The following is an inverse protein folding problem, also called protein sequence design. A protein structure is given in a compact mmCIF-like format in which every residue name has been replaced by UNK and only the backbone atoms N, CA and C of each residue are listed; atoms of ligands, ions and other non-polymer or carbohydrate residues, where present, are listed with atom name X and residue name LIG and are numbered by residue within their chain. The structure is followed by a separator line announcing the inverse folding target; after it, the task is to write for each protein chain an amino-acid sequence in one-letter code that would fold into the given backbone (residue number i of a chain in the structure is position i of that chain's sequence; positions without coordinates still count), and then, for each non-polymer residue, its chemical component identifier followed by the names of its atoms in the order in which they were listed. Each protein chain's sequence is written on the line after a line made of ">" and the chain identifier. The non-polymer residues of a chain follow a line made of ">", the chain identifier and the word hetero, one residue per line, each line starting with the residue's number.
data_IF_007378897954
#
_entry.id   IF_007378897954
#
_cell.length_a   1.000
_cell.length_b   1.000
_cell.length_c   1.000
_cell.angle_alpha   90.00
_cell.angle_beta   90.00
_cell.angle_gamma   90.00
#
_symmetry.space_group_name_H-M   'P 1'
#
loop_
_entity.id
_entity.type
_entity.pdbx_description
1 polymer ?
#
# COMPACT_ATOMS: atom_id res chain seq x y z
N UNK A 1 -34.82 6.20 7.28
CA UNK A 1 -33.74 6.84 5.96
C UNK A 1 -33.05 7.54 6.67
N UNK A 2 -32.01 7.30 6.37
CA UNK A 2 -31.00 8.51 6.45
C UNK A 2 -30.12 7.85 7.80
N UNK A 3 -28.56 8.00 7.60
CA UNK A 3 -27.81 7.84 6.74
C UNK A 3 -26.58 7.20 7.25
N UNK A 4 -25.97 6.63 6.14
CA UNK A 4 -24.83 5.84 6.36
C UNK A 4 -23.49 6.40 6.44
N UNK A 5 -22.97 5.91 7.16
CA UNK A 5 -21.11 6.60 7.61
C UNK A 5 -20.52 5.36 7.43
N UNK A 6 -19.54 5.54 6.32
CA UNK A 6 -19.20 4.73 5.63
C UNK A 6 -17.38 5.12 5.91
N UNK A 7 -16.69 4.41 7.10
CA UNK A 7 -15.32 4.93 6.94
C UNK A 7 -14.82 3.72 7.64
N UNK A 8 -13.82 3.25 6.68
CA UNK A 8 -12.35 2.38 6.81
C UNK A 8 -12.47 1.32 7.11
N UNK A 9 -13.25 0.30 5.59
CA UNK A 9 -12.49 -0.80 5.35
C UNK A 9 -12.59 -0.50 3.17
N UNK A 10 -11.26 -0.02 3.13
CA UNK A 10 -11.02 -0.37 1.62
C UNK A 10 -10.07 -1.05 1.67
N UNK A 11 -9.58 -2.14 0.70
CA UNK A 11 -9.16 -2.72 0.03
C UNK A 11 -7.91 -1.77 -0.62
N UNK A 12 -6.39 -2.06 -0.84
CA UNK A 12 -5.40 -1.31 -1.53
C UNK A 12 -6.05 -0.91 -3.41
N UNK A 13 -6.90 -1.72 -3.43
CA UNK A 13 -7.30 -1.19 -5.05
C UNK A 13 -8.35 -0.14 -4.88
N UNK A 14 -9.09 0.24 -3.73
CA UNK A 14 -9.85 1.37 -4.19
C UNK A 14 -10.06 2.44 -2.86
N UNK A 15 -8.27 2.99 -2.93
CA UNK A 15 -7.82 3.95 -1.95
C UNK A 15 -7.80 5.29 -2.75
N UNK A 16 -8.82 6.20 -3.02
CA UNK A 16 -8.85 7.61 -3.10
C UNK A 16 -7.68 8.58 -3.45
N UNK A 17 -6.47 8.32 -2.82
CA UNK A 17 -5.51 9.46 -2.66
C UNK A 17 -4.74 9.00 -3.93
N UNK A 18 -4.77 8.07 -4.65
CA UNK A 18 -3.87 7.63 -5.71
C UNK A 18 -4.20 8.45 -6.92
N UNK A 19 -3.19 9.15 -7.22
CA UNK A 19 -3.49 10.05 -8.49
C UNK A 19 -2.63 9.56 -9.80
N UNK A 20 -2.66 9.85 -10.83
CA UNK A 20 -2.38 9.43 -12.73
C UNK A 20 -2.12 11.08 -12.82
N UNK A 21 -0.49 11.35 -12.86
CA UNK A 21 -0.43 12.77 -13.62
C UNK A 21 -0.33 12.45 -15.62
N UNK A 22 -0.92 12.99 -15.94
CA UNK A 22 -1.10 13.16 -17.90
C UNK A 22 0.32 14.15 -18.13
N UNK A 23 0.00 13.56 -19.04
CA UNK A 23 1.40 14.76 -19.88
C UNK A 23 0.24 15.99 -20.63
N UNK A 24 0.88 16.62 -21.69
CA UNK A 24 -0.47 17.17 -22.70
C UNK A 24 -1.40 15.91 -23.40
N UNK A 25 -2.22 16.84 -23.48
CA UNK A 25 -3.52 16.15 -24.33
C UNK A 25 -2.54 14.95 -25.50
N UNK A 26 -3.33 14.00 -25.09
CA UNK A 26 -2.74 13.09 -26.38
C UNK A 26 -1.61 11.96 -25.28
N UNK A 27 -0.92 12.66 -25.09
CA UNK A 27 0.30 11.87 -24.50
C UNK A 27 0.17 11.03 -23.78
N UNK A 28 -1.11 10.74 -22.97
CA UNK A 28 -1.07 8.92 -21.81
C UNK A 28 -0.61 9.85 -20.69
N UNK A 29 -0.51 9.25 -19.89
CA UNK A 29 -0.29 8.78 -18.28
C UNK A 29 1.48 8.84 -18.14
N UNK A 30 1.80 10.27 -17.86
CA UNK A 30 3.61 10.39 -17.49
C UNK A 30 4.08 9.77 -15.90
N UNK A 31 3.16 9.66 -15.16
CA UNK A 31 3.48 8.73 -13.95
C UNK A 31 2.39 8.39 -12.79
N UNK A 32 2.85 8.39 -12.10
CA UNK A 32 1.25 8.33 -10.63
C UNK A 32 2.01 9.63 -9.96
N UNK A 33 0.41 9.78 -8.94
CA UNK A 33 1.33 10.84 -7.51
C UNK A 33 -0.02 10.07 -6.46
N UNK A 34 0.49 10.72 -5.41
CA UNK A 34 -0.19 10.44 -4.06
C UNK A 34 -1.16 12.10 -3.67
N UNK A 35 -2.22 11.79 -3.27
CA UNK A 35 -2.72 13.00 -2.70
C UNK A 35 -2.38 13.31 -1.28
N UNK A 36 -1.41 14.45 -0.75
CA UNK A 36 -0.58 14.33 0.73
C UNK A 36 -1.82 15.34 1.33
N UNK A 37 -2.28 16.46 1.21
CA UNK A 37 -3.03 17.03 1.71
C UNK A 37 -4.60 17.31 1.04
N UNK A 38 -5.76 18.38 1.41
CA UNK A 38 -6.51 18.35 0.51
C UNK A 38 -6.53 18.71 -0.99
N UNK A 39 -5.48 19.57 -1.47
CA UNK A 39 -5.50 19.96 -2.40
C UNK A 39 -3.68 19.53 -2.59
N UNK A 40 -3.00 18.89 -1.86
CA UNK A 40 -1.11 18.88 -2.78
C UNK A 40 -1.32 17.38 -2.88
N UNK A 41 -0.67 17.05 -4.42
CA UNK A 41 0.06 15.98 -5.01
C UNK A 41 0.90 15.77 -5.00
N UNK A 42 1.95 14.41 -4.11
CA UNK A 42 3.17 14.53 -4.27
C UNK A 42 3.39 13.46 -5.32
N UNK A 43 4.42 13.59 -6.18
CA UNK A 43 5.36 12.60 -6.79
C UNK A 43 6.57 12.79 -7.38
N UNK A 44 7.02 11.91 -8.10
CA UNK A 44 8.71 12.39 -9.09
C UNK A 44 8.72 13.87 -9.72
N UNK A 45 9.76 14.06 -9.46
CA UNK A 45 10.10 15.32 -10.38
C UNK A 45 10.44 15.20 -11.74
N UNK A 46 11.13 14.32 -11.51
CA UNK A 46 10.76 13.62 -13.14
C UNK A 46 9.51 13.39 -13.91
N UNK A 47 8.85 13.28 -13.42
CA UNK A 47 6.88 12.81 -14.04
C UNK A 47 6.68 14.31 -14.31
N UNK A 48 6.67 15.43 -13.53
CA UNK A 48 6.57 16.57 -13.78
C UNK A 48 7.34 16.89 -15.30
N UNK A 49 8.28 16.83 -15.59
CA UNK A 49 9.15 17.11 -16.66
C UNK A 49 9.16 16.18 -17.79
N UNK A 50 8.44 15.33 -17.31
CA UNK A 50 7.95 14.28 -18.54
C UNK A 50 6.57 14.56 -19.41
N UNK A 51 5.68 14.93 -18.41
CA UNK A 51 4.32 15.41 -18.10
C UNK A 51 4.26 16.91 -18.77
N UNK A 52 5.33 18.10 -18.91
CA UNK A 52 5.63 18.88 -19.37
C UNK A 52 6.61 19.22 -21.14
N UNK A 53 7.14 17.87 -20.67
CA UNK A 53 8.32 17.85 -22.09
C UNK A 53 9.18 18.82 -21.85
N UNK A 54 10.07 18.65 -20.69
CA UNK A 54 11.13 19.07 -20.62
C UNK A 54 12.37 18.63 -20.39
N UNK A 55 13.37 18.89 -20.63
CA UNK A 55 14.27 18.53 -20.15
C UNK A 55 14.36 18.35 -18.56
N UNK A 56 15.53 17.74 -18.07
CA UNK A 56 16.20 18.31 -16.93
C UNK A 56 16.12 18.41 -16.26
N UNK A 57 15.87 19.69 -15.29
CA UNK A 57 14.96 20.75 -14.80
C UNK A 57 15.88 21.73 -12.98
N UNK A 58 16.61 21.96 -13.18
CA UNK A 58 17.30 22.65 -11.84
C UNK A 58 16.06 23.49 -11.23
N UNK A 59 15.04 24.18 -11.27
CA UNK A 59 14.13 25.19 -11.19
C UNK A 59 13.41 24.44 -11.30
N UNK A 60 11.69 24.87 -10.59
CA UNK A 60 10.17 24.34 -10.69
C UNK A 60 10.22 25.08 -12.03
N UNK A 61 9.71 24.15 -12.99
CA UNK A 61 9.21 24.47 -14.39
C UNK A 61 7.88 25.37 -14.08
N UNK A 62 8.04 26.27 -15.21
CA UNK A 62 6.87 27.24 -15.72
C UNK A 62 5.98 26.56 -16.37
N UNK A 63 4.75 25.79 -15.76
CA UNK A 63 4.35 24.84 -16.68
C UNK A 63 2.36 24.23 -15.63
N UNK A 64 1.87 23.68 -16.32
CA UNK A 64 0.69 23.05 -15.58
C UNK A 64 0.44 21.47 -15.98
N UNK A 65 0.78 20.61 -15.35
CA UNK A 65 0.40 19.07 -15.44
C UNK A 65 -1.37 18.72 -15.10
N UNK A 66 -1.71 17.88 -15.98
CA UNK A 66 -3.03 17.56 -15.31
C UNK A 66 -3.33 16.34 -14.42
N UNK A 67 -3.84 16.26 -13.32
CA UNK A 67 -4.12 14.71 -12.35
C UNK A 67 -5.40 14.38 -12.04
N UNK A 68 -5.30 13.16 -12.17
CA UNK A 68 -6.91 12.45 -11.97
C UNK A 68 -6.94 11.92 -10.79
N UNK A 69 -7.62 11.26 -10.18
CA UNK A 69 -8.27 10.07 -9.33
C UNK A 69 -8.48 9.20 -9.74
N UNK A 70 -8.38 7.96 -10.04
CA UNK A 70 -9.35 6.75 -11.00
C UNK A 70 -9.97 6.15 -10.18
N UNK A 71 -9.82 5.99 -8.80
CA UNK A 71 -10.42 5.44 -7.83
C UNK A 71 -11.85 6.49 -7.54
N UNK A 72 -11.51 7.49 -7.60
CA UNK A 72 -12.38 8.14 -8.06
C UNK A 72 -14.09 8.17 -8.39
N UNK A 73 -15.06 8.08 -8.57
CA UNK A 73 -15.96 8.55 -9.16
C UNK A 73 -16.41 9.67 -9.83
N UNK A 74 -16.44 10.16 -11.22
CA UNK A 74 -16.98 10.94 -12.13
C UNK A 74 -16.27 12.38 -11.68
N UNK A 75 -14.95 11.63 -11.48
CA UNK A 75 -13.20 12.66 -11.58
C UNK A 75 -12.72 13.43 -12.85
N UNK A 76 -12.68 14.19 -13.34
CA UNK A 76 -12.21 15.00 -14.21
C UNK A 76 -11.08 15.12 -13.71
N UNK A 77 -9.80 15.10 -14.83
CA UNK A 77 -8.31 15.64 -14.61
C UNK A 77 -8.48 17.08 -14.13
N UNK A 78 -8.14 17.38 -12.88
CA UNK A 78 -7.82 18.71 -12.44
C UNK A 78 -6.47 19.20 -12.77
N UNK A 79 -6.61 20.97 -13.30
CA UNK A 79 -5.01 21.11 -13.37
C UNK A 79 -3.99 21.46 -11.96
N UNK A 80 -2.60 21.32 -12.35
CA UNK A 80 -1.82 21.00 -11.03
C UNK A 80 -0.43 22.39 -11.56
N UNK A 81 -0.14 22.54 -10.50
CA UNK A 81 1.36 23.29 -10.45
C UNK A 81 2.62 22.95 -9.41
N UNK A 82 3.38 23.55 -9.65
CA UNK A 82 4.44 23.15 -8.68
C UNK A 82 4.52 24.29 -7.59
N UNK A 83 4.19 23.36 -6.47
CA UNK A 83 3.87 24.42 -5.40
C UNK A 83 5.17 25.11 -5.15
N UNK A 84 5.29 26.97 -3.97
CA UNK A 84 6.75 27.52 -3.83
C UNK A 84 7.01 26.18 -2.56
N UNK A 85 8.67 26.38 -2.82
CA UNK A 85 9.16 25.23 -1.76
C UNK A 85 9.09 23.52 -2.42
N UNK A 86 8.12 23.36 -3.47
CA UNK A 86 7.51 21.71 -3.65
C UNK A 86 8.83 21.36 -4.72
N UNK A 87 9.50 21.95 -5.17
CA UNK A 87 10.68 21.32 -6.06
C UNK A 87 12.16 21.18 -5.47
N UNK A 88 11.55 19.26 -5.28
CA UNK A 88 12.83 18.59 -4.43
C UNK A 88 13.96 17.84 -5.14
N UNK A 89 14.46 18.95 -6.29
CA UNK A 89 15.56 18.11 -7.16
C UNK A 89 17.17 18.04 -6.19
N UNK A 90 17.20 18.50 -5.00
CA UNK A 90 18.36 18.50 -4.06
C UNK A 90 18.15 17.84 -2.70
N UNK A 91 19.32 17.24 -2.86
CA UNK A 91 19.72 16.30 -1.56
C UNK A 91 18.25 16.86 -0.71
N UNK A 92 17.75 16.08 0.87
CA UNK A 92 17.84 14.66 0.61
C UNK A 92 16.86 14.02 -0.28
N UNK A 93 16.13 15.08 -0.84
CA UNK A 93 14.79 13.85 -2.10
C UNK A 93 15.46 13.55 -3.58
N UNK A 94 16.10 14.38 -3.77
CA UNK A 94 16.66 14.64 -5.21
C UNK A 94 15.66 14.60 -6.03
N UNK A 95 14.52 13.74 -6.34
CA UNK A 95 13.55 13.33 -7.49
C UNK A 95 12.19 13.94 -6.82
N UNK A 96 11.70 14.51 -5.71
CA UNK A 96 10.29 14.69 -5.70
C UNK A 96 9.60 15.90 -5.92
N UNK A 97 8.67 16.45 -6.40
CA UNK A 97 7.56 17.12 -6.49
C UNK A 97 6.71 17.40 -5.34
N UNK A 98 6.45 18.83 -5.19
CA UNK A 98 4.76 18.73 -4.96
C UNK A 98 3.72 19.42 -5.42
N UNK A 99 2.96 19.02 -6.41
CA UNK A 99 2.00 19.67 -6.54
C UNK A 99 0.58 20.26 -5.65
N UNK A 100 0.01 21.60 -6.27
CA UNK A 100 -0.88 22.36 -5.78
C UNK A 100 -2.01 22.16 -6.95
N UNK A 101 -3.68 21.94 -6.67
CA UNK A 101 -4.45 21.70 -7.59
C UNK A 101 -4.96 22.69 -7.69
N UNK A 102 -5.37 23.12 -9.08
CA UNK A 102 -6.05 24.46 -9.21
C UNK A 102 -7.56 24.60 -8.97
N UNK A 103 -8.40 22.97 -8.41
CA UNK A 103 -9.62 23.01 -7.64
C UNK A 103 -9.28 21.67 -6.89
N UNK A 104 -10.22 22.08 -6.25
CA UNK A 104 -10.57 20.88 -5.42
C UNK A 104 -10.58 19.24 -5.86
N UNK A 105 -9.90 18.14 -5.31
CA UNK A 105 -9.98 16.66 -6.11
C UNK A 105 -11.73 16.99 -6.45
N UNK A 106 -11.58 15.36 -6.71
CA UNK A 106 -13.22 14.54 -6.30
C UNK A 106 -13.34 14.41 -5.09
N UNK A 107 -14.80 14.46 -4.66
CA UNK A 107 -15.40 14.33 -2.77
C UNK A 107 -14.80 13.32 -2.47
N UNK A 108 -14.64 11.94 -3.25
CA UNK A 108 -14.14 10.88 -2.78
C UNK A 108 -12.96 10.15 -2.81
N UNK A 109 -11.67 11.67 -3.65
CA UNK A 109 -10.25 11.28 -3.33
C UNK A 109 -9.93 11.92 -2.06
N UNK A 110 -9.18 11.06 -1.16
CA UNK A 110 -8.92 11.39 0.18
C UNK A 110 -7.36 11.21 0.19
N UNK A 111 -6.59 12.21 1.24
CA UNK A 111 -5.34 11.93 1.53
C UNK A 111 -5.02 10.91 1.85
N UNK A 112 -3.53 10.71 1.57
CA UNK A 112 -2.50 9.57 1.82
C UNK A 112 -3.15 9.31 3.06
N UNK A 113 -2.73 8.40 4.02
CA UNK A 113 -2.05 7.93 5.24
C UNK A 113 -0.90 7.67 5.08
N UNK A 114 0.16 8.61 5.64
CA UNK A 114 1.32 8.79 5.31
C UNK A 114 1.75 8.17 6.86
N UNK A 115 3.09 7.78 6.69
CA UNK A 115 4.22 7.55 8.20
C UNK A 115 4.66 8.60 8.24
N UNK A 116 4.70 9.06 9.48
CA UNK A 116 5.34 9.83 10.51
C UNK A 116 7.20 8.57 10.57
N UNK A 117 7.32 8.41 9.75
CA UNK A 117 9.24 7.42 9.34
C UNK A 117 9.37 6.93 7.97
N UNK A 118 10.73 6.36 8.14
CA UNK A 118 10.90 5.87 6.81
C UNK A 118 10.48 4.74 6.73
N UNK A 119 10.82 3.72 5.64
CA UNK A 119 10.48 1.94 5.82
C UNK A 119 11.40 1.13 6.74
N UNK A 120 11.20 0.12 7.30
CA UNK A 120 11.83 -0.48 8.14
C UNK A 120 13.03 -1.62 7.15
N UNK A 121 13.90 -1.76 6.88
CA UNK A 121 14.77 -3.21 6.05
C UNK A 121 13.68 -4.58 6.70
N UNK A 122 13.30 -4.94 5.42
CA UNK A 122 12.48 -6.06 5.71
C UNK A 122 11.00 -6.09 5.37
N UNK A 123 10.61 -4.58 5.29
CA UNK A 123 9.17 -4.45 5.34
C UNK A 123 8.41 -4.90 3.58
N UNK A 124 7.60 -5.62 4.07
CA UNK A 124 6.70 -5.91 2.87
C UNK A 124 5.49 -5.03 2.03
N UNK A 125 6.33 -4.23 1.32
CA UNK A 125 5.48 -3.43 0.30
C UNK A 125 5.11 -3.78 -0.92
N UNK A 126 3.77 -3.11 -1.02
CA UNK A 126 3.22 -2.57 -2.57
C UNK A 126 2.90 -1.87 -3.06
N UNK A 127 2.64 -1.71 -4.46
CA UNK A 127 3.20 -0.67 -5.51
C UNK A 127 2.03 -0.41 -6.48
N UNK A 128 1.51 0.45 -6.32
CA UNK A 128 0.27 0.76 -7.67
C UNK A 128 0.64 1.27 -9.10
N UNK A 129 0.95 0.89 -10.25
CA UNK A 129 1.15 2.33 -11.05
C UNK A 129 0.72 1.74 -12.33
N UNK A 130 0.70 2.86 -13.52
CA UNK A 130 0.14 3.27 -14.81
C UNK A 130 0.84 3.03 -15.93
N UNK A 131 1.25 1.57 -16.08
CA UNK A 131 2.11 1.23 -17.16
C UNK A 131 0.93 1.38 -18.46
N UNK A 132 2.06 2.23 -19.37
CA UNK A 132 1.20 2.24 -20.78
C UNK A 132 0.36 0.94 -21.06
N UNK A 133 1.06 -0.18 -21.35
CA UNK A 133 -0.21 -1.13 -21.37
C UNK A 133 -1.14 -1.50 -20.60
N UNK A 134 -0.87 -1.18 -19.16
CA UNK A 134 -2.16 -1.62 -18.38
C UNK A 134 -2.85 -0.11 -17.91
N UNK A 135 -3.38 1.12 -18.31
CA UNK A 135 -3.48 3.02 -17.94
C UNK A 135 -4.17 2.56 -17.07
N UNK A 136 -4.90 1.54 -16.85
CA UNK A 136 -6.16 1.20 -15.69
C UNK A 136 -5.36 0.85 -14.47
N UNK A 137 -4.24 0.39 -14.45
CA UNK A 137 -3.48 0.64 -13.56
C UNK A 137 -2.96 -1.27 -13.31
N UNK A 138 -1.77 -1.32 -12.34
CA UNK A 138 -1.29 -2.75 -11.88
C UNK A 138 -0.44 -2.65 -10.17
N UNK A 139 -0.84 -3.61 -10.32
CA UNK A 139 -0.02 -4.14 -8.39
C UNK A 139 0.73 -4.87 -8.95
N UNK A 140 2.11 -4.61 -8.04
CA UNK A 140 3.41 -4.96 -7.65
C UNK A 140 3.85 -5.13 -6.51
N UNK A 141 4.71 -6.24 -6.04
CA UNK A 141 5.19 -6.46 -4.52
C UNK A 141 6.58 -6.18 -4.44
N UNK A 142 7.00 -6.30 -3.34
CA UNK A 142 8.25 -5.88 -3.26
C UNK A 142 8.75 -6.14 -1.30
N UNK A 143 9.79 -6.33 -1.14
CA UNK A 143 10.52 -6.07 0.07
C UNK A 143 11.72 -4.81 0.15
N UNK A 144 11.44 -3.85 1.38
CA UNK A 144 12.34 -2.97 1.31
C UNK A 144 13.86 -4.10 1.72
N UNK A 145 14.64 -3.82 1.04
CA UNK A 145 16.58 -4.15 1.13
C UNK A 145 16.70 -3.58 2.10
N UNK A 146 16.97 -2.47 2.09
CA UNK A 146 17.70 -1.43 2.63
C UNK A 146 18.10 0.15 1.70
N UNK A 147 19.32 0.47 2.57
CA UNK A 147 19.53 1.60 1.98
C UNK A 147 20.15 2.03 1.02
N UNK A 148 19.91 2.49 -0.13
CA UNK A 148 20.91 2.04 -1.83
C UNK A 148 20.13 3.17 -2.82
N UNK A 149 20.84 3.24 -3.75
CA UNK A 149 20.47 4.00 -4.73
C UNK A 149 21.31 5.37 -5.13
N UNK A 150 20.90 6.32 -5.73
CA UNK A 150 21.00 7.92 -5.79
C UNK A 150 21.45 8.20 -4.45
N UNK A 151 20.83 8.09 -3.83
CA UNK A 151 21.39 8.89 -1.82
C UNK A 151 21.20 7.88 -1.05
N UNK A 152 21.87 8.35 0.13
CA UNK A 152 22.07 7.34 0.98
C UNK A 152 20.81 7.14 1.93
N UNK A 153 19.79 8.19 1.73
CA UNK A 153 17.91 8.29 2.42
C UNK A 153 17.03 7.09 1.49
N UNK A 154 17.31 6.79 0.17
CA UNK A 154 16.38 6.36 -0.67
C UNK A 154 16.63 4.95 0.06
N UNK A 155 15.70 4.05 -0.25
CA UNK A 155 15.55 2.63 0.04
C UNK A 155 15.54 2.17 -1.20
N UNK A 156 16.11 1.07 -1.27
CA UNK A 156 16.04 -0.26 -2.20
C UNK A 156 14.96 -1.03 -2.16
N UNK A 157 13.99 -1.39 -3.14
CA UNK A 157 12.80 -2.50 -3.10
C UNK A 157 13.25 -3.22 -4.29
N UNK A 158 13.61 -4.86 -3.47
CA UNK A 158 13.30 -5.90 -4.04
C UNK A 158 12.10 -6.40 -4.55
N UNK A 159 11.88 -6.80 -5.88
CA UNK A 159 10.92 -7.32 -6.21
C UNK A 159 10.33 -8.87 -5.97
N UNK A 160 9.34 -8.66 -5.80
CA UNK A 160 8.58 -10.16 -4.96
C UNK A 160 8.44 -11.27 -6.03
N UNK A 161 7.87 -10.49 -7.05
CA UNK A 161 7.35 -11.49 -8.33
C UNK A 161 7.82 -11.80 -9.06
N UNK A 162 8.50 -12.83 -9.04
CA UNK A 162 9.48 -13.68 -10.68
C UNK A 162 8.45 -13.37 -11.84
N UNK A 163 7.11 -13.70 -11.74
CA UNK A 163 6.28 -13.68 -12.98
C UNK A 163 5.20 -12.38 -13.13
N UNK A 164 5.15 -11.40 -11.98
CA UNK A 164 4.52 -10.42 -11.76
C UNK A 164 4.81 -9.23 -12.83
N UNK A 165 3.99 -8.26 -13.05
CA UNK A 165 4.46 -7.10 -13.85
C UNK A 165 5.82 -6.17 -13.16
N UNK A 166 6.62 -6.00 -14.18
CA UNK A 166 7.54 -5.43 -13.40
C UNK A 166 7.43 -4.12 -13.06
N UNK A 167 8.36 -3.73 -12.30
CA UNK A 167 8.17 -1.71 -11.86
C UNK A 167 8.71 -1.50 -13.32
N UNK A 168 7.99 -0.34 -13.59
CA UNK A 168 8.39 0.02 -14.75
C UNK A 168 8.00 1.62 -15.26
N UNK A 169 7.90 2.69 -16.50
CA UNK A 169 7.72 3.88 -16.48
C UNK A 169 5.86 3.80 -16.36
N UNK A 170 5.73 4.87 -15.75
CA UNK A 170 3.78 4.89 -14.94
C UNK A 170 4.19 4.51 -13.72
N UNK A 171 5.26 4.07 -12.88
CA UNK A 171 5.12 3.55 -11.64
C UNK A 171 5.62 4.97 -10.95
N UNK A 172 6.13 5.59 -11.64
CA UNK A 172 7.36 6.77 -11.11
C UNK A 172 6.31 7.25 -10.29
N UNK A 173 6.87 7.96 -9.15
CA UNK A 173 5.78 8.81 -8.32
C UNK A 173 4.52 8.42 -7.37
N UNK A 174 4.73 6.50 -7.55
CA UNK A 174 3.75 5.78 -6.91
C UNK A 174 4.27 5.76 -5.35
N UNK A 175 3.20 5.78 -4.44
CA UNK A 175 3.31 5.63 -3.26
C UNK A 175 3.31 4.29 -2.51
N UNK A 176 4.42 4.24 -1.99
CA UNK A 176 4.51 2.84 -1.52
C UNK A 176 4.20 2.41 -0.40
N UNK A 177 3.25 1.25 -0.28
CA UNK A 177 2.21 0.94 0.88
C UNK A 177 2.72 -0.26 1.25
N UNK A 178 3.56 0.52 2.85
CA UNK A 178 3.69 -0.73 3.87
C UNK A 178 2.46 -1.64 4.32
N UNK A 179 2.78 -2.97 4.22
CA UNK A 179 1.17 -4.01 4.56
C UNK A 179 1.68 -3.88 6.25
N UNK A 180 2.25 -4.05 6.60
CA UNK A 180 2.68 -3.89 8.29
C UNK A 180 1.77 -2.46 9.11
N UNK A 181 2.48 -1.27 8.38
CA UNK A 181 2.16 -0.54 9.18
C UNK A 181 0.99 0.26 8.45
N UNK A 182 0.04 -0.11 7.34
CA UNK A 182 -0.93 0.60 6.61
C UNK A 182 -0.96 1.54 6.17
N UNK A 183 0.29 2.54 5.70
CA UNK A 183 0.61 3.28 5.57
C UNK A 183 1.56 4.33 4.33
N UNK A 184 1.97 4.96 3.68
CA UNK A 184 2.60 5.30 2.60
C UNK A 184 3.88 5.63 3.24
N UNK A 185 4.61 4.93 3.01
CA UNK A 185 5.89 5.14 3.79
C UNK A 185 7.15 6.14 2.71
N UNK A 186 7.18 6.03 1.30
CA UNK A 186 8.09 6.82 0.35
C UNK A 186 7.05 6.70 -1.07
N UNK A 187 7.66 7.40 -1.85
CA UNK A 187 7.40 7.70 -3.30
C UNK A 187 8.48 6.39 -4.22
N UNK A 188 8.13 6.04 -4.94
CA UNK A 188 9.10 5.11 -5.91
C UNK A 188 9.47 6.29 -7.07
N UNK A 189 10.99 6.05 -7.55
CA UNK A 189 11.61 6.60 -8.12
C UNK A 189 11.93 6.50 -9.14
N UNK A 190 12.91 5.22 -8.76
CA UNK A 190 13.32 4.71 -9.80
C UNK A 190 13.78 3.33 -10.20
N UNK A 191 13.67 2.58 -10.99
CA UNK A 191 13.95 1.15 -11.60
C UNK A 191 15.34 0.61 -12.01
N UNK A 192 16.33 -0.19 -11.63
CA UNK A 192 17.34 -0.87 -12.51
C UNK A 192 16.49 -1.28 -13.80
N UNK A 193 17.48 -0.34 -14.57
CA UNK A 193 17.16 -1.17 -16.43
C UNK A 193 18.12 -1.93 -16.61
N UNK A 194 17.62 -2.73 -16.72
CA UNK A 194 18.61 -4.09 -16.72
C UNK A 194 18.58 -4.23 -18.38
N UNK A 195 19.85 -4.56 -19.55
CA UNK A 195 19.54 -4.81 -20.70
C UNK A 195 18.92 -5.56 -20.99
N UNK A 196 18.28 -5.54 -22.34
CA UNK A 196 17.29 -6.38 -23.16
C UNK A 196 17.77 -7.48 -23.29
N UNK A 197 19.19 -7.47 -23.36
CA UNK A 197 20.00 -9.38 -23.13
C UNK A 197 19.77 -10.11 -22.31
N UNK A 198 19.34 -9.14 -21.18
CA UNK A 198 19.25 -10.34 -20.01
C UNK A 198 17.74 -11.43 -20.05
N UNK A 199 17.59 -12.35 -20.64
CA UNK A 199 16.08 -12.60 -20.66
C UNK A 199 15.24 -12.80 -19.17
N UNK A 200 14.31 -13.10 -19.64
CA UNK A 200 12.80 -13.31 -19.23
C UNK A 200 13.55 -13.51 -17.91
N UNK A 201 13.75 -12.87 -16.84
CA UNK A 201 13.58 -13.40 -15.02
C UNK A 201 15.29 -12.58 -14.15
N UNK A 202 15.62 -11.36 -15.16
CA UNK A 202 16.54 -10.05 -14.73
C UNK A 202 16.22 -9.44 -13.38
N UNK A 203 17.18 -8.76 -12.07
CA UNK A 203 17.08 -8.29 -11.05
C UNK A 203 15.45 -7.33 -11.30
N UNK A 204 14.62 -7.60 -10.35
CA UNK A 204 13.99 -6.61 -10.07
C UNK A 204 14.16 -5.35 -8.92
N UNK A 205 14.62 -4.40 -9.26
CA UNK A 205 15.24 -3.75 -8.15
C UNK A 205 14.86 -2.75 -8.56
N UNK A 206 14.15 -1.51 -7.39
CA UNK A 206 13.83 -0.47 -7.92
C UNK A 206 13.57 -0.04 -6.70
N UNK A 207 13.71 1.61 -6.45
CA UNK A 207 14.13 2.51 -5.00
C UNK A 207 13.09 3.57 -5.69
N UNK A 208 12.89 3.76 -3.94
CA UNK A 208 11.92 4.71 -3.05
C UNK A 208 12.66 5.88 -2.53
N UNK A 209 12.04 7.15 -2.60
CA UNK A 209 12.26 8.00 -1.63
C UNK A 209 11.22 8.26 -0.41
N UNK A 210 12.27 7.72 0.96
CA UNK A 210 11.20 7.78 2.25
C UNK A 210 10.81 8.84 2.34
N UNK A 211 9.29 9.51 2.73
CA UNK A 211 8.69 10.41 3.44
C UNK A 211 9.49 11.40 4.50
N UNK A 212 9.65 10.85 4.93
CA UNK A 212 10.91 11.41 6.02
C UNK A 212 11.96 11.81 5.83
N UNK A 213 12.23 12.02 4.44
CA UNK A 213 13.11 13.50 3.99
C UNK A 213 12.35 14.65 3.19
N UNK A 214 11.15 14.74 3.69
CA UNK A 214 10.11 15.89 3.24
C UNK A 214 9.90 16.74 4.79
N UNK A 215 10.08 17.95 4.41
CA UNK A 215 9.74 19.08 5.32
C UNK A 215 8.90 18.94 6.28
N UNK A 216 8.33 18.97 7.36
CA UNK A 216 6.71 18.18 8.21
C UNK A 216 5.98 18.93 7.10
N UNK A 217 5.69 20.55 6.86
CA UNK A 217 5.32 21.37 6.67
C UNK A 217 4.39 21.21 5.16
N UNK A 218 5.28 20.42 4.24
CA UNK A 218 5.07 19.70 3.35
C UNK A 218 3.50 18.39 3.71
N UNK A 219 3.96 17.73 4.57
CA UNK A 219 3.29 16.55 5.09
C UNK A 219 1.80 16.87 5.46
N UNK A 220 0.74 16.08 5.32
CA UNK A 220 -0.42 16.21 6.05
C UNK A 220 0.11 16.23 7.88
N UNK A 221 -0.96 17.52 8.38
CA UNK A 221 -0.76 17.17 9.77
C UNK A 221 -1.32 15.79 10.47
N UNK A 222 -0.25 15.42 10.81
CA UNK A 222 -0.20 13.75 11.38
C UNK A 222 -1.29 13.85 12.13
N UNK A 223 -2.31 12.58 11.97
CA UNK A 223 -3.68 12.41 12.81
C UNK A 223 -3.12 12.53 14.62
N UNK A 224 -3.62 13.15 15.02
CA UNK A 224 -2.93 12.81 16.41
C UNK A 224 -2.68 11.46 16.72
N UNK A 225 -1.47 11.40 17.15
CA UNK A 225 -1.48 9.87 17.13
C UNK A 225 -2.69 9.44 18.48
N UNK A 226 -3.43 8.53 17.18
CA UNK A 226 -4.15 7.10 17.90
C UNK A 226 -3.15 6.77 18.88
N UNK A 227 -2.80 7.21 20.11
CA UNK A 227 -2.12 6.22 21.07
C UNK A 227 -2.73 5.01 20.86
N UNK A 228 -2.14 3.90 21.31
CA UNK A 228 -2.10 2.40 20.84
C UNK A 228 -3.40 2.44 22.63
N UNK A 229 -4.49 2.01 22.14
CA UNK A 229 -5.54 2.35 23.31
C UNK A 229 -5.27 1.10 23.71
N UNK A 230 -4.54 0.79 24.98
CA UNK A 230 -4.76 0.11 25.72
C UNK A 230 -6.26 -0.08 25.96
N UNK A 231 -6.70 -0.94 24.88
CA UNK A 231 -7.83 -1.74 25.57
C UNK A 231 -7.11 -3.26 26.14
N UNK A 232 -6.60 -2.82 27.35
CA UNK A 232 -6.49 -4.23 28.32
C UNK A 232 -7.37 -5.03 28.43
N UNK A 233 -8.79 -4.79 27.50
CA UNK A 233 -10.00 -5.34 28.58
C UNK A 233 -10.70 -6.19 27.24
N UNK A 234 -10.69 -7.09 25.68
CA UNK A 234 -11.31 -7.41 25.19
C UNK A 234 -11.00 -8.90 25.69
N UNK A 235 -12.28 -9.10 25.91
CA UNK A 235 -12.38 -11.02 26.00
C UNK A 235 -11.90 -11.46 25.57
N UNK A 236 -10.78 -12.13 25.70
CA UNK A 236 -10.55 -13.17 24.87
C UNK A 236 -12.08 -14.37 24.84
N UNK A 237 -11.85 -14.84 23.16
CA UNK A 237 -12.89 -15.76 22.86
C UNK A 237 -12.76 -16.83 23.32
N UNK A 238 -13.62 -17.56 24.03
CA UNK A 238 -13.51 -18.76 24.78
C UNK A 238 -13.09 -19.62 23.92
N UNK A 239 -11.65 -20.62 24.56
CA UNK A 239 -11.12 -21.78 23.82
C UNK A 239 -12.04 -22.55 22.66
N UNK A 240 -13.40 -22.79 22.96
CA UNK A 240 -14.43 -23.46 22.01
C UNK A 240 -14.98 -22.61 21.08
N UNK A 241 -15.08 -21.17 21.04
CA UNK A 241 -15.11 -20.41 20.25
C UNK A 241 -14.54 -20.44 19.04
N UNK A 242 -13.20 -20.74 19.14
CA UNK A 242 -12.05 -20.69 17.58
C UNK A 242 -12.64 -22.16 16.90
N UNK A 243 -12.82 -23.08 17.59
CA UNK A 243 -13.30 -23.80 16.48
C UNK A 243 -14.33 -24.18 15.40
N UNK A 244 -14.80 -23.28 15.34
CA UNK A 244 -15.74 -23.15 14.06
C UNK A 244 -14.68 -22.53 12.85
N UNK A 245 -14.08 -21.51 13.48
CA UNK A 245 -13.32 -21.19 12.87
C UNK A 245 -11.90 -22.01 11.98
N UNK A 246 -11.60 -22.78 12.79
CA UNK A 246 -10.60 -23.94 12.29
C UNK A 246 -11.58 -25.05 11.47
N UNK A 247 -12.43 -25.26 11.80
CA UNK A 247 -13.18 -26.31 10.64
C UNK A 247 -13.14 -25.55 9.03
N UNK A 248 -13.54 -24.17 9.15
CA UNK A 248 -14.12 -23.94 7.65
C UNK A 248 -12.30 -23.35 7.35
N UNK A 249 -11.38 -23.10 8.18
CA UNK A 249 -10.03 -23.28 7.42
C UNK A 249 -9.59 -24.68 6.83
N UNK A 250 -9.99 -25.92 7.58
CA UNK A 250 -10.12 -26.91 7.36
C UNK A 250 -10.43 -27.59 5.96
N UNK A 251 -11.75 -26.92 5.95
CA UNK A 251 -12.90 -26.67 4.66
C UNK A 251 -11.99 -26.46 3.46
N UNK A 252 -11.01 -25.50 3.41
CA UNK A 252 -10.19 -24.89 2.56
C UNK A 252 -9.01 -26.46 2.27
N UNK A 253 -8.99 -26.69 0.50
CA UNK A 253 -7.74 -27.34 0.73
C UNK A 253 -6.20 -27.28 0.81
N UNK A 254 -6.19 -25.59 0.23
CA UNK A 254 -4.48 -25.40 1.04
C UNK A 254 -4.32 -25.30 2.49
N UNK A 255 -5.09 -25.25 3.18
CA UNK A 255 -5.14 -24.98 4.75
C UNK A 255 -5.36 -26.59 5.08
N UNK A 256 -5.95 -27.55 4.54
CA UNK A 256 -5.56 -28.68 5.14
C UNK A 256 -4.62 -29.67 4.46
N UNK A 257 -3.49 -29.53 3.66
CA UNK A 257 -2.63 -29.78 2.88
C UNK A 257 -1.42 -28.64 3.81
N UNK A 258 -1.23 -28.04 3.85
CA UNK A 258 -0.36 -27.12 4.48
C UNK A 258 -0.16 -26.76 5.90
N UNK A 259 -1.29 -26.96 6.19
CA UNK A 259 -1.41 -26.78 7.78
C UNK A 259 -0.89 -25.25 8.80
N UNK A 260 -0.91 -24.39 7.88
CA UNK A 260 -1.22 -22.52 8.10
C UNK A 260 0.10 -22.43 7.73
N UNK A 261 1.78 -22.90 7.92
CA UNK A 261 2.59 -22.03 7.57
C UNK A 261 2.53 -21.01 6.30
N UNK A 262 2.28 -21.08 5.55
CA UNK A 262 1.76 -20.25 4.46
C UNK A 262 0.75 -19.21 5.26
N UNK A 263 0.36 -19.31 6.06
CA UNK A 263 -1.10 -17.98 6.38
C UNK A 263 0.19 -17.77 7.66
N UNK A 264 0.87 -18.58 8.52
CA UNK A 264 1.53 -17.53 9.58
C UNK A 264 2.43 -16.70 8.92
N UNK A 265 2.90 -17.12 7.58
CA UNK A 265 3.85 -16.32 6.60
C UNK A 265 3.32 -14.98 6.12
N UNK A 266 1.92 -15.08 6.02
CA UNK A 266 0.98 -14.09 5.81
C UNK A 266 0.59 -12.95 7.24
N UNK A 267 0.72 -13.11 8.31
CA UNK A 267 0.46 -12.52 9.68
C UNK A 267 1.30 -11.50 10.10
N UNK A 268 1.15 -10.74 10.65
CA UNK A 268 2.10 -9.66 11.62
C UNK A 268 3.44 -10.48 11.82
N UNK A 269 4.28 -10.07 12.03
CA UNK A 269 5.65 -10.55 12.36
C UNK A 269 5.06 -11.10 14.38
N UNK A 270 4.49 -10.12 15.00
CA UNK A 270 4.59 -9.61 16.43
C UNK A 270 3.27 -11.23 16.86
N UNK A 271 2.59 -11.66 15.60
CA UNK A 271 1.36 -12.41 15.97
C UNK A 271 2.19 -14.22 15.41
N UNK A 272 3.00 -14.09 14.32
CA UNK A 272 3.92 -15.31 13.82
C UNK A 272 4.94 -15.72 15.00
N UNK A 273 5.54 -14.72 15.43
CA UNK A 273 6.70 -15.04 16.68
C UNK A 273 6.22 -15.98 17.27
N UNK A 274 4.70 -15.53 17.99
CA UNK A 274 4.84 -16.13 19.23
C UNK A 274 3.62 -17.80 18.97
N UNK A 275 3.65 -17.98 17.70
CA UNK A 275 2.69 -19.15 17.44
C UNK A 275 3.01 -20.42 18.01
N UNK A 276 2.25 -20.65 18.84
CA UNK A 276 2.97 -22.49 19.09
C UNK A 276 3.18 -23.42 17.74
N UNK A 277 4.05 -24.22 17.64
CA UNK A 277 4.00 -25.00 16.98
C UNK A 277 3.84 -26.52 16.91
N UNK A 278 2.79 -27.07 16.04
CA UNK A 278 2.19 -28.52 16.83
C UNK A 278 2.34 -29.44 15.11
N UNK A 279 2.66 -30.57 15.22
CA UNK A 279 2.63 -31.59 14.36
C UNK A 279 1.37 -32.18 13.53
N UNK A 280 0.33 -31.74 14.17
CA UNK A 280 -1.09 -32.46 14.52
C UNK A 280 -1.88 -30.82 13.44
N UNK A 281 -2.22 -30.96 11.79
CA UNK A 281 -2.79 -29.61 11.56
C UNK A 281 -3.59 -29.02 12.42
N UNK A 282 -4.59 -29.38 12.32
CA UNK A 282 -5.87 -28.79 13.39
C UNK A 282 -5.35 -28.22 14.50
N UNK A 283 -4.13 -28.52 14.95
CA UNK A 283 -4.41 -27.98 16.40
C UNK A 283 -3.04 -26.62 15.86
N UNK A 284 -2.85 -26.71 15.31
CA UNK A 284 -1.67 -26.11 14.38
C UNK A 284 -2.35 -24.62 14.08
N UNK A 285 -3.33 -25.05 13.29
CA UNK A 285 -4.45 -24.00 12.80
C UNK A 285 -5.31 -23.35 14.10
N UNK A 286 -5.10 -24.33 15.11
CA UNK A 286 -5.74 -23.95 16.25
C UNK A 286 -5.19 -22.89 17.01
N UNK A 287 -3.49 -23.14 17.43
CA UNK A 287 -3.00 -22.26 18.05
C UNK A 287 -2.91 -20.69 17.10
N UNK A 288 -2.94 -20.60 15.39
CA UNK A 288 -2.62 -19.54 14.65
C UNK A 288 -3.84 -18.90 14.92
N UNK A 289 -5.06 -19.43 15.11
CA UNK A 289 -6.43 -18.81 15.08
C UNK A 289 -6.64 -17.97 16.81
N UNK A 290 -6.11 -18.74 17.68
CA UNK A 290 -6.16 -18.41 19.05
C UNK A 290 -4.89 -16.74 19.21
N UNK A 291 -3.73 -17.09 18.88
CA UNK A 291 -2.40 -16.38 18.22
C UNK A 291 -3.52 -15.00 17.96
N UNK A 292 -3.87 -15.03 16.54
CA UNK A 292 -5.26 -14.20 16.41
C UNK A 292 -6.03 -13.16 16.86
N UNK A 293 -6.66 -14.05 18.03
CA UNK A 293 -7.12 -13.54 18.82
C UNK A 293 -6.79 -12.43 20.09
N UNK A 294 -5.40 -13.18 20.23
CA UNK A 294 -4.79 -12.45 21.60
C UNK A 294 -4.11 -11.22 21.19
N UNK A 295 -4.64 -10.40 19.77
CA UNK A 295 -3.71 -9.28 19.46
C UNK A 295 -5.12 -8.62 18.87
N UNK A 296 -4.83 -6.64 19.25
CA UNK A 296 -6.46 -6.07 18.40
C UNK A 296 -6.51 -6.01 17.53
N UNK A 297 -5.49 -6.08 16.89
CA UNK A 297 -5.72 -6.27 14.56
C UNK A 297 -5.93 -7.83 14.41
N UNK A 298 -5.09 -8.50 14.61
CA UNK A 298 -5.24 -10.00 14.90
C UNK A 298 -6.22 -10.83 13.93
N UNK A 299 -7.54 -10.49 14.50
CA UNK A 299 -8.43 -11.41 13.68
C UNK A 299 -8.57 -10.52 12.58
N UNK A 300 -8.69 -9.46 11.97
CA UNK A 300 -8.96 -8.38 10.79
C UNK A 300 -7.51 -9.33 10.04
N UNK A 301 -6.58 -9.26 10.62
CA UNK A 301 -5.63 -9.74 9.70
C UNK A 301 -5.13 -11.25 9.49
N UNK A 302 -6.08 -12.41 10.01
CA UNK A 302 -6.25 -13.13 9.99
C UNK A 302 -7.18 -13.32 8.40
N UNK A 303 -8.00 -12.65 8.36
CA UNK A 303 -9.02 -13.06 7.55
C UNK A 303 -8.65 -12.50 6.44
N UNK A 304 -7.70 -11.20 6.46
CA UNK A 304 -6.77 -10.61 4.92
C UNK A 304 -6.10 -12.24 4.73
N UNK A 305 -5.30 -12.80 5.06
CA UNK A 305 -4.41 -13.55 5.18
C UNK A 305 -5.03 -15.02 4.41
N UNK A 306 -6.34 -15.26 5.07
CA UNK A 306 -7.16 -16.09 4.42
C UNK A 306 -7.74 -15.71 2.83
N UNK A 307 -8.45 -14.62 3.01
CA UNK A 307 -8.33 -13.88 1.55
C UNK A 307 -7.95 -14.02 0.54
N UNK A 308 -6.32 -13.66 1.13
CA UNK A 308 -5.22 -13.62 -0.16
C UNK A 308 -4.84 -14.83 -0.51
N UNK A 309 -4.75 -16.16 0.33
CA UNK A 309 -4.18 -17.68 0.07
C UNK A 309 -5.50 -17.78 -1.31
N UNK A 310 -6.55 -18.08 -0.90
CA UNK A 310 -8.00 -18.36 -1.24
C UNK A 310 -8.63 -17.58 -2.14
N UNK A 311 -8.25 -16.50 -1.89
CA UNK A 311 -8.78 -15.43 -3.07
C UNK A 311 -10.97 -15.05 -2.69
N UNK A 312 -11.26 -14.35 -3.31
CA UNK A 312 -12.76 -14.36 -3.14
C UNK A 312 -13.38 -15.91 -3.43
N UNK A 313 -13.52 -16.79 -2.62
CA UNK A 313 -14.43 -17.99 -2.21
C UNK A 313 -15.84 -17.52 -1.16
N UNK A 314 -16.53 -19.04 -1.55
CA UNK A 314 -17.76 -18.90 -0.96
C UNK A 314 -17.29 -19.59 0.60
N UNK A 315 -16.15 -19.98 0.43
CA UNK A 315 -15.48 -20.80 1.68
C UNK A 315 -14.98 -19.67 2.31
N UNK A 316 -14.22 -18.76 1.90
CA UNK A 316 -13.79 -17.19 2.61
C UNK A 316 -14.79 -16.91 3.25
N UNK A 317 -15.56 -16.05 2.19
CA UNK A 317 -16.90 -15.72 3.20
C UNK A 317 -17.89 -16.35 3.92
N UNK A 318 -17.74 -17.56 4.40
CA UNK A 318 -18.35 -18.17 4.97
C UNK A 318 -17.61 -18.09 6.38
N UNK A 319 -15.51 -18.39 6.24
CA UNK A 319 -14.48 -18.14 7.33
C UNK A 319 -15.10 -16.76 8.00
N UNK A 320 -14.98 -15.76 6.98
CA UNK A 320 -15.20 -14.49 7.31
C UNK A 320 -16.89 -13.85 8.51
N UNK A 321 -17.45 -14.68 8.02
CA UNK A 321 -18.85 -14.66 8.60
C UNK A 321 -18.85 -15.30 10.30
N UNK A 322 -17.99 -16.39 10.01
CA UNK A 322 -17.77 -16.80 11.16
C UNK A 322 -16.66 -16.05 12.11
N UNK A 323 -16.14 -15.67 12.11
CA UNK A 323 -15.03 -15.05 12.29
C UNK A 323 -15.74 -13.74 13.00
N UNK A 324 -16.46 -12.98 12.19
CA UNK A 324 -17.49 -11.82 12.45
C UNK A 324 -18.30 -12.13 13.57
N UNK A 325 -18.84 -13.88 14.04
CA UNK A 325 -19.67 -14.03 15.28
C UNK A 325 -18.68 -14.22 16.44
N UNK A 326 -17.46 -14.81 16.00
CA UNK A 326 -16.21 -15.02 17.23
C UNK A 326 -15.89 -13.72 17.67
N UNK A 327 -15.87 -12.42 16.97
CA UNK A 327 -15.13 -11.42 17.37
C UNK A 327 -15.66 -10.05 17.10
N UNK A 328 -16.82 -10.29 17.30
CA UNK A 328 -17.77 -8.97 16.09
C UNK A 328 -17.03 -7.53 16.85
N UNK A 329 -16.61 -7.35 17.80
CA UNK A 329 -16.15 -6.01 18.19
C UNK A 329 -14.71 -5.26 17.87
N UNK A 330 -14.34 -6.55 16.39
CA UNK A 330 -12.93 -6.48 16.17
C UNK A 330 -12.73 -6.86 14.79
N UNK A 331 -14.00 -7.25 13.98
CA UNK A 331 -14.23 -7.18 12.54
C UNK A 331 -15.30 -5.88 12.09
N UNK A 332 -15.05 -5.55 11.06
CA UNK A 332 -16.04 -4.63 10.25
C UNK A 332 -16.69 -5.58 9.28
N UNK A 333 -17.91 -5.07 8.97
CA UNK A 333 -18.90 -5.90 8.22
C UNK A 333 -18.32 -6.25 6.75
N UNK A 334 -17.38 -5.54 6.67
CA UNK A 334 -16.47 -5.50 5.08
C UNK A 334 -14.54 -6.35 5.59
N UNK A 335 -14.19 -6.45 6.61
CA UNK A 335 -13.12 -7.69 6.86
C UNK A 335 -13.75 -9.31 6.87
#
# INVERSE_FOLDING_TARGET
>A
MGTRNAGASVPPGAAGWRARIHGREGAGVAGAGLLLTERTVLTCAHVVEAALRLPDADRPPEGTVRVDFPAAEDGGAVPARVVEGGWLRRPPALDLAVLELAEPPPPSAVAAPVAVGGAETGALVTLFGHPAAVPDGVWTRGRVAGAGGPHARWRQIDGLDAVGAPVERGFSGAGVWDLGQGRVVGVLAAVLVTRRTDGPGGPRVSWMIPLDVLDPALLPAAPPPTAPRAVDDWAAAPPSALWPLVDRLLAMESFRLDAGPQLLGQLPAEIAAGTTRSANPRVQLYHLVGRCGEFARGPAALVRAVRWLEGDTLAVTEFAAEARKTWPDRLADDD
#
